data_IF_373603608224
#
_entry.id   IF_373603608224
#
_cell.length_a   1.000
_cell.length_b   1.000
_cell.length_c   1.000
_cell.angle_alpha   90.00
_cell.angle_beta   90.00
_cell.angle_gamma   90.00
#
_symmetry.space_group_name_H-M   'P 1'
#
loop_
_entity.id
_entity.type
_entity.pdbx_description
1 polymer ?
#
# COMPACT_ATOMS: atom_id res chain seq x y z
N UNK A 1 -50.02 -44.39 -21.72
CA UNK A 1 -50.16 -43.37 -22.95
C UNK A 1 -48.61 -42.46 -22.79
N UNK A 2 -48.19 -42.81 -24.33
CA UNK A 2 -46.77 -42.06 -24.76
C UNK A 2 -47.09 -41.89 -26.18
N UNK A 3 -46.24 -40.93 -26.78
CA UNK A 3 -45.22 -39.69 -26.76
C UNK A 3 -45.65 -38.64 -27.45
N UNK A 4 -44.54 -37.07 -27.03
CA UNK A 4 -43.84 -36.51 -28.12
C UNK A 4 -43.37 -35.03 -26.87
N UNK A 5 -42.18 -34.19 -27.43
CA UNK A 5 -41.15 -34.62 -27.88
C UNK A 5 -40.31 -33.31 -27.56
N UNK A 6 -39.27 -33.48 -27.75
CA UNK A 6 -37.75 -32.62 -27.38
C UNK A 6 -37.70 -31.19 -26.98
N UNK A 7 -36.21 -31.19 -27.19
CA UNK A 7 -34.85 -31.15 -26.57
C UNK A 7 -33.68 -30.89 -25.78
N UNK A 8 -32.66 -30.82 -25.70
CA UNK A 8 -31.25 -30.60 -25.10
C UNK A 8 -30.61 -28.84 -25.06
N UNK A 9 -29.51 -28.29 -24.53
CA UNK A 9 -29.07 -29.35 -23.52
C UNK A 9 -28.44 -27.87 -22.33
N UNK A 10 -27.73 -29.00 -21.47
CA UNK A 10 -26.36 -28.36 -20.14
C UNK A 10 -25.69 -27.74 -20.68
N UNK A 11 -25.67 -26.28 -19.54
CA UNK A 11 -24.26 -25.53 -19.54
C UNK A 11 -23.85 -25.85 -18.35
N UNK A 12 -21.73 -25.16 -18.65
CA UNK A 12 -21.24 -25.87 -17.70
C UNK A 12 -20.67 -25.08 -17.27
N UNK A 13 -20.63 -25.12 -15.54
CA UNK A 13 -19.46 -24.13 -14.70
C UNK A 13 -18.23 -24.15 -15.25
N UNK A 14 -17.86 -23.19 -15.92
CA UNK A 14 -16.22 -22.41 -15.79
C UNK A 14 -16.08 -20.72 -16.52
N UNK A 15 -15.52 -19.88 -15.51
CA UNK A 15 -14.69 -19.15 -16.20
C UNK A 15 -14.22 -18.06 -14.45
N UNK A 16 -12.93 -18.83 -14.25
CA UNK A 16 -11.84 -17.49 -13.48
C UNK A 16 -11.10 -17.63 -14.15
N UNK A 17 -10.45 -17.90 -15.36
CA UNK A 17 -9.07 -18.06 -15.59
C UNK A 17 -9.41 -16.59 -17.12
N UNK A 18 -10.34 -15.91 -17.55
CA UNK A 18 -10.64 -14.47 -18.34
C UNK A 18 -10.45 -13.22 -17.57
N UNK A 19 -10.27 -12.79 -16.21
CA UNK A 19 -9.52 -11.62 -15.71
C UNK A 19 -8.57 -11.55 -15.55
N UNK A 20 -7.83 -12.09 -15.47
CA UNK A 20 -5.69 -12.31 -15.40
C UNK A 20 -5.49 -11.84 -16.48
N UNK A 21 -5.68 -12.81 -17.61
CA UNK A 21 -5.47 -12.56 -18.98
C UNK A 21 -5.79 -10.96 -19.49
N UNK A 22 -6.84 -10.74 -19.03
CA UNK A 22 -7.46 -8.95 -19.50
C UNK A 22 -6.64 -8.10 -19.08
N UNK A 23 -5.85 -8.47 -17.72
CA UNK A 23 -5.80 -7.43 -16.61
C UNK A 23 -4.13 -6.94 -17.29
N UNK A 24 -2.96 -8.61 -17.91
CA UNK A 24 -1.88 -8.52 -18.28
C UNK A 24 -2.11 -7.82 -19.69
N UNK A 25 -2.71 -7.65 -20.41
CA UNK A 25 -2.85 -7.29 -22.02
C UNK A 25 -2.95 -5.47 -21.70
N UNK A 26 -3.87 -5.05 -20.80
CA UNK A 26 -3.82 -4.07 -20.48
C UNK A 26 -2.62 -3.27 -19.81
N UNK A 27 -2.20 -4.12 -19.49
CA UNK A 27 -0.39 -3.53 -18.97
C UNK A 27 0.66 -3.42 -19.99
N UNK A 28 0.35 -4.11 -20.74
CA UNK A 28 1.44 -4.30 -21.97
C UNK A 28 1.21 -3.20 -22.77
N UNK A 29 -0.19 -2.52 -23.16
CA UNK A 29 -0.82 -1.76 -24.22
C UNK A 29 -0.64 -0.23 -23.18
N UNK A 30 -0.29 -0.08 -22.17
CA UNK A 30 0.34 0.94 -21.48
C UNK A 30 1.73 0.96 -21.55
N UNK A 31 2.22 0.04 -21.61
CA UNK A 31 3.85 -0.01 -21.84
C UNK A 31 4.81 0.38 -22.91
N UNK A 32 3.67 0.24 -24.28
CA UNK A 32 4.56 0.53 -25.01
C UNK A 32 5.30 0.03 -25.98
N UNK A 33 5.72 -1.96 -25.66
CA UNK A 33 6.15 -2.94 -25.88
C UNK A 33 5.28 -3.89 -27.15
N UNK A 34 6.35 -3.17 -28.43
CA UNK A 34 5.39 -4.41 -29.36
C UNK A 34 6.18 -5.23 -29.81
N UNK A 35 5.82 -6.87 -29.61
CA UNK A 35 6.29 -7.69 -30.05
C UNK A 35 5.35 -8.16 -31.36
N UNK A 36 5.72 -9.07 -32.47
CA UNK A 36 5.36 -8.97 -33.73
C UNK A 36 5.47 -10.60 -33.45
N UNK A 37 3.87 -11.12 -34.36
CA UNK A 37 3.43 -12.38 -34.37
C UNK A 37 4.07 -13.02 -35.17
N UNK A 38 5.04 -14.03 -35.03
CA UNK A 38 5.24 -14.92 -36.13
C UNK A 38 6.32 -16.18 -35.49
N UNK A 39 5.08 -17.01 -34.70
CA UNK A 39 5.19 -17.97 -34.61
C UNK A 39 4.00 -19.29 -34.02
N UNK A 40 3.17 -19.30 -34.78
CA UNK A 40 2.29 -20.16 -34.69
C UNK A 40 2.30 -21.47 -35.80
N UNK A 41 3.58 -21.73 -35.83
CA UNK A 41 3.90 -23.18 -36.38
C UNK A 41 4.85 -24.43 -35.63
N UNK A 42 4.61 -24.17 -33.97
CA UNK A 42 5.30 -25.19 -33.29
C UNK A 42 4.83 -25.53 -32.13
N UNK A 43 2.88 -26.02 -32.55
CA UNK A 43 2.15 -26.84 -31.50
C UNK A 43 1.98 -27.87 -31.88
N UNK A 44 2.25 -28.53 -33.12
CA UNK A 44 1.41 -29.94 -33.15
C UNK A 44 3.12 -30.83 -33.16
N UNK A 45 4.62 -30.36 -33.34
CA UNK A 45 5.24 -31.77 -32.65
C UNK A 45 5.59 -32.07 -30.95
N UNK A 46 4.49 -31.15 -30.14
CA UNK A 46 4.66 -31.85 -29.13
C UNK A 46 4.33 -32.80 -27.96
N UNK A 47 2.97 -33.48 -29.06
CA UNK A 47 2.26 -34.82 -28.81
C UNK A 47 2.72 -36.08 -28.94
N UNK A 48 3.97 -36.36 -29.89
CA UNK A 48 4.30 -37.29 -30.08
C UNK A 48 5.89 -38.05 -29.71
N UNK A 49 6.27 -36.70 -28.76
CA UNK A 49 7.17 -36.70 -28.30
C UNK A 49 6.95 -37.71 -26.42
N UNK A 50 5.74 -37.58 -25.74
CA UNK A 50 5.73 -37.78 -24.72
C UNK A 50 5.35 -39.65 -24.11
N UNK A 51 4.70 -40.30 -26.03
CA UNK A 51 5.17 -42.23 -25.80
C UNK A 51 6.16 -42.62 -25.69
N UNK A 52 7.42 -42.30 -26.03
CA UNK A 52 8.77 -42.49 -26.24
C UNK A 52 9.24 -42.64 -25.18
N UNK A 53 9.18 -41.62 -23.89
CA UNK A 53 9.74 -41.65 -22.98
C UNK A 53 8.97 -42.74 -21.52
N UNK A 54 7.71 -42.95 -21.43
CA UNK A 54 7.19 -44.21 -21.05
C UNK A 54 7.59 -45.28 -20.74
N UNK A 55 8.46 -45.82 -22.09
CA UNK A 55 8.45 -47.30 -22.71
C UNK A 55 9.79 -47.68 -22.09
N UNK A 56 11.03 -46.55 -21.40
CA UNK A 56 12.32 -47.22 -21.17
C UNK A 56 12.97 -47.23 -19.35
N UNK A 57 11.07 -47.25 -18.71
CA UNK A 57 11.46 -47.27 -17.17
C UNK A 57 11.37 -48.33 -16.39
N UNK A 58 10.86 -49.55 -17.39
CA UNK A 58 11.07 -50.69 -16.79
C UNK A 58 11.95 -51.85 -17.00
N UNK A 59 13.45 -51.96 -17.28
CA UNK A 59 13.85 -52.61 -17.52
C UNK A 59 15.32 -52.18 -16.60
N UNK A 60 15.61 -51.67 -15.54
CA UNK A 60 16.83 -51.34 -15.33
C UNK A 60 16.27 -51.17 -13.37
N UNK A 61 16.26 -52.58 -12.90
CA UNK A 61 15.79 -52.76 -11.48
C UNK A 61 16.74 -53.98 -10.91
N UNK A 62 17.57 -54.58 -12.02
CA UNK A 62 18.52 -55.98 -11.21
C UNK A 62 19.81 -56.05 -11.78
N UNK A 63 20.62 -55.15 -10.43
CA UNK A 63 21.73 -55.87 -10.54
C UNK A 63 22.66 -54.95 -9.74
N UNK A 64 22.23 -55.35 -8.10
CA UNK A 64 24.06 -54.96 -7.46
C UNK A 64 24.75 -56.06 -7.61
N UNK A 65 26.21 -56.02 -8.06
CA UNK A 65 27.14 -56.72 -7.65
C UNK A 65 28.30 -56.27 -8.11
N UNK A 66 29.17 -55.68 -7.48
CA UNK A 66 30.70 -55.66 -7.32
C UNK A 66 31.98 -55.76 -8.32
N UNK A 67 32.26 -54.21 -8.27
CA UNK A 67 33.76 -54.18 -8.52
C UNK A 67 34.26 -52.72 -8.23
N UNK A 68 35.31 -52.78 -7.98
CA UNK A 68 36.06 -51.46 -8.22
C UNK A 68 35.84 -50.23 -7.92
N UNK A 69 36.46 -49.13 -6.76
CA UNK A 69 35.72 -47.71 -6.84
C UNK A 69 36.08 -47.06 -8.12
N UNK A 70 35.05 -46.29 -8.65
CA UNK A 70 35.58 -45.10 -9.66
C UNK A 70 35.77 -44.74 -9.33
N UNK A 71 37.54 -44.56 -9.40
CA UNK A 71 38.44 -42.90 -9.48
C UNK A 71 37.97 -42.57 -10.64
N UNK A 72 37.60 -41.15 -10.42
CA UNK A 72 36.77 -39.97 -11.26
C UNK A 72 38.41 -39.21 -11.73
N UNK A 73 38.83 -39.88 -13.41
CA UNK A 73 40.21 -39.15 -13.60
C UNK A 73 39.61 -37.45 -14.59
N UNK A 74 39.66 -36.34 -13.35
CA UNK A 74 39.72 -35.26 -13.71
C UNK A 74 40.60 -34.60 -14.29
N UNK A 75 41.31 -34.37 -15.46
CA UNK A 75 42.07 -33.42 -16.23
C UNK A 75 42.48 -32.52 -14.93
N UNK A 76 43.99 -32.19 -14.93
CA UNK A 76 44.17 -31.71 -13.61
C UNK A 76 44.38 -29.75 -14.03
N UNK A 77 44.10 -29.65 -15.64
CA UNK A 77 43.40 -28.45 -15.82
C UNK A 77 42.00 -28.07 -16.25
N UNK A 78 41.10 -29.05 -16.18
CA UNK A 78 39.84 -28.87 -15.34
C UNK A 78 39.02 -29.41 -13.87
N UNK A 79 39.91 -29.71 -13.19
CA UNK A 79 40.28 -29.67 -11.44
C UNK A 79 40.47 -28.63 -10.93
N UNK A 80 40.91 -27.69 -11.73
CA UNK A 80 41.31 -25.93 -11.17
C UNK A 80 39.54 -25.26 -10.87
N UNK A 81 38.42 -25.60 -10.91
CA UNK A 81 37.57 -25.00 -10.42
C UNK A 81 37.92 -25.16 -8.66
N UNK A 82 38.20 -24.11 -7.63
CA UNK A 82 38.63 -23.91 -6.19
C UNK A 82 37.27 -23.99 -6.17
N UNK A 83 37.81 -25.14 -5.39
CA UNK A 83 36.88 -26.16 -4.17
C UNK A 83 36.29 -25.75 -3.04
N UNK A 84 36.81 -24.32 -2.60
CA UNK A 84 36.81 -23.14 -1.42
C UNK A 84 36.28 -21.51 -2.55
N UNK A 85 35.83 -21.11 -1.17
CA UNK A 85 35.34 -19.81 -1.45
C UNK A 85 36.54 -19.20 -1.93
N UNK A 86 36.38 -18.40 -3.14
CA UNK A 86 36.94 -17.60 -3.99
C UNK A 86 37.29 -16.80 -2.76
N UNK A 87 38.38 -15.81 -2.60
CA UNK A 87 38.83 -14.73 -2.08
C UNK A 87 38.12 -13.28 -2.47
N UNK A 88 37.51 -12.66 -2.10
CA UNK A 88 36.63 -11.64 -2.35
C UNK A 88 37.78 -10.82 -2.84
N UNK A 89 37.79 -9.94 -4.18
CA UNK A 89 38.68 -8.88 -4.84
C UNK A 89 38.53 -7.92 -3.51
N UNK A 90 39.85 -7.47 -3.59
CA UNK A 90 39.89 -6.26 -2.35
C UNK A 90 39.58 -4.91 -2.34
N UNK A 91 38.33 -4.67 -3.74
CA UNK A 91 37.71 -3.81 -3.56
C UNK A 91 36.24 -3.97 -3.53
N UNK A 92 35.45 -5.10 -3.18
CA UNK A 92 35.02 -6.02 -3.26
C UNK A 92 34.42 -6.50 -1.05
N UNK A 93 36.22 -6.25 -0.81
CA UNK A 93 35.88 -6.30 0.76
C UNK A 93 36.02 -5.19 1.26
N UNK A 94 36.86 -4.01 0.41
CA UNK A 94 36.36 -2.17 0.98
C UNK A 94 34.79 -2.14 1.05
N UNK A 95 34.22 -2.44 -0.13
CA UNK A 95 32.65 -2.14 -0.13
C UNK A 95 32.28 -3.22 0.97
N UNK A 96 31.96 -3.99 1.14
CA UNK A 96 31.99 -4.94 2.27
C UNK A 96 31.80 -4.30 3.81
N UNK A 97 33.11 -3.22 3.77
CA UNK A 97 33.18 -2.82 4.88
C UNK A 97 32.64 -1.70 5.20
N UNK A 98 32.50 -0.82 3.96
CA UNK A 98 31.74 -0.03 3.79
C UNK A 98 29.94 0.14 4.21
N UNK A 99 29.42 -1.38 3.86
CA UNK A 99 28.37 -1.35 3.75
C UNK A 99 28.11 -2.35 5.26
N UNK A 100 28.45 -2.71 6.04
CA UNK A 100 28.93 -3.14 7.31
C UNK A 100 28.68 -1.81 8.37
N UNK A 101 29.84 -0.64 7.80
CA UNK A 101 29.18 0.50 8.96
C UNK A 101 28.17 1.16 8.37
N UNK A 102 27.73 0.94 7.18
CA UNK A 102 26.30 1.58 6.83
C UNK A 102 25.32 0.66 7.41
N UNK A 103 25.00 -0.41 7.89
CA UNK A 103 24.21 -1.01 8.10
C UNK A 103 23.89 -0.63 9.78
N UNK A 104 24.84 -0.40 10.60
CA UNK A 104 24.93 -0.22 12.09
C UNK A 104 23.90 1.62 12.09
N UNK A 105 24.17 2.35 11.10
CA UNK A 105 23.87 3.41 10.98
C UNK A 105 22.78 3.97 9.91
N UNK A 106 21.52 2.63 9.32
CA UNK A 106 20.69 2.63 8.41
C UNK A 106 20.03 4.05 8.87
N UNK A 107 19.30 4.58 7.83
CA UNK A 107 18.21 5.75 7.67
C UNK A 107 17.16 5.42 8.25
N UNK A 108 17.12 5.97 9.04
CA UNK A 108 15.58 6.23 10.16
C UNK A 108 14.00 6.81 9.25
N UNK A 109 12.94 6.16 8.91
CA UNK A 109 11.89 6.70 7.83
C UNK A 109 11.74 8.26 8.38
N UNK A 110 12.16 8.77 9.85
CA UNK A 110 12.40 10.16 10.17
C UNK A 110 12.95 11.41 9.36
N UNK A 111 14.14 10.56 8.30
CA UNK A 111 15.10 11.45 7.93
C UNK A 111 14.55 11.26 6.30
N UNK A 112 13.29 11.01 6.15
CA UNK A 112 12.96 11.72 4.66
C UNK A 112 11.72 12.60 4.88
N UNK A 113 11.24 12.86 5.95
CA UNK A 113 10.00 12.88 6.13
C UNK A 113 10.13 14.73 6.82
N UNK A 114 9.43 15.91 6.75
CA UNK A 114 9.74 16.58 7.63
C UNK A 114 9.11 16.70 9.16
N UNK A 115 10.04 17.31 9.69
CA UNK A 115 9.96 17.07 11.26
C UNK A 115 8.63 17.53 12.07
N UNK A 116 8.33 15.92 12.98
CA UNK A 116 7.09 16.07 13.44
C UNK A 116 7.42 16.89 15.11
N UNK A 117 6.74 17.67 15.55
CA UNK A 117 6.86 18.07 16.95
C UNK A 117 5.98 17.21 18.03
N UNK A 118 5.12 17.44 17.44
CA UNK A 118 3.86 16.82 18.42
C UNK A 118 4.22 14.73 18.91
N UNK A 119 4.33 14.02 17.48
CA UNK A 119 3.81 12.96 17.25
C UNK A 119 5.31 12.74 16.35
N UNK A 120 6.46 12.88 16.71
CA UNK A 120 7.47 11.81 16.62
C UNK A 120 7.71 10.28 16.34
N UNK A 121 7.66 9.58 15.39
CA UNK A 121 8.20 8.32 15.00
C UNK A 121 9.13 7.69 15.61
N UNK A 122 8.54 6.90 16.83
CA UNK A 122 8.96 5.92 17.40
C UNK A 122 8.96 4.60 17.19
N UNK A 123 9.71 4.14 16.97
CA UNK A 123 9.30 2.87 16.29
C UNK A 123 10.39 1.87 17.51
N UNK A 124 8.89 0.73 17.87
CA UNK A 124 9.18 -0.26 18.64
C UNK A 124 8.36 -1.75 18.93
N UNK A 125 9.27 -2.66 19.29
CA UNK A 125 8.90 -3.99 19.27
C UNK A 125 7.83 -4.09 19.81
N UNK A 126 6.44 -4.64 18.81
CA UNK A 126 4.97 -4.45 19.50
C UNK A 126 4.79 -6.26 19.21
N UNK A 127 4.37 -6.82 20.10
CA UNK A 127 3.92 -8.45 20.01
C UNK A 127 2.77 -8.74 18.55
N UNK A 128 2.76 -9.80 18.02
CA UNK A 128 2.90 -10.04 16.41
C UNK A 128 1.02 -10.08 16.68
N UNK A 129 0.51 -10.51 17.49
CA UNK A 129 -1.33 -10.26 17.95
C UNK A 129 -1.67 -8.84 17.70
N UNK A 130 -1.32 -8.00 17.98
CA UNK A 130 -1.71 -6.41 17.74
C UNK A 130 -1.85 -6.22 16.02
N UNK A 131 -2.32 -5.46 15.79
CA UNK A 131 -2.26 -4.62 14.36
C UNK A 131 -1.03 -4.03 14.27
N UNK A 132 -0.53 -4.72 13.13
CA UNK A 132 1.14 -4.07 12.70
C UNK A 132 0.68 -3.23 11.24
N UNK A 133 0.03 -3.09 10.40
CA UNK A 133 0.16 -2.25 9.12
C UNK A 133 -1.04 -1.60 9.86
N UNK A 134 -1.40 -0.42 9.25
CA UNK A 134 -2.60 0.42 9.44
C UNK A 134 -4.16 -0.21 8.72
N UNK A 135 -5.26 0.39 9.26
CA UNK A 135 -6.38 -0.33 8.58
C UNK A 135 -6.62 0.36 7.21
N UNK A 136 -7.13 -0.45 6.41
CA UNK A 136 -7.70 -0.55 4.67
C UNK A 136 -8.14 0.33 4.33
N UNK A 137 -8.01 1.27 3.77
CA UNK A 137 -8.89 2.10 3.48
C UNK A 137 -9.09 3.72 4.47
N UNK A 138 -8.38 3.44 5.66
CA UNK A 138 -8.10 4.34 6.28
C UNK A 138 -7.55 5.99 6.05
N UNK A 139 -7.35 6.16 4.93
CA UNK A 139 -6.58 7.69 4.19
C UNK A 139 -7.41 7.80 3.16
N UNK A 140 -8.66 7.84 3.30
CA UNK A 140 -9.75 8.32 2.72
C UNK A 140 -10.96 9.42 3.23
N UNK A 141 -11.29 10.52 2.58
CA UNK A 141 -12.67 11.39 3.28
C UNK A 141 -13.65 10.54 4.28
N UNK A 142 -14.11 9.56 3.75
CA UNK A 142 -14.90 9.01 4.38
C UNK A 142 -14.89 8.31 5.03
N UNK A 143 -14.00 7.61 5.67
CA UNK A 143 -12.97 7.11 6.67
C UNK A 143 -12.89 8.11 8.37
N UNK A 144 -12.39 9.50 7.60
CA UNK A 144 -12.46 10.59 8.50
C UNK A 144 -14.10 11.36 8.76
N UNK A 145 -14.71 10.84 8.03
CA UNK A 145 -16.47 11.47 7.94
C UNK A 145 -16.63 10.84 9.51
N UNK A 146 -16.24 9.84 9.74
CA UNK A 146 -16.71 8.24 10.97
C UNK A 146 -16.31 8.33 12.22
N UNK A 147 -15.40 9.57 12.15
CA UNK A 147 -14.80 9.55 13.32
C UNK A 147 -14.96 10.89 14.10
N UNK A 148 -15.56 10.58 15.32
CA UNK A 148 -15.52 11.98 16.30
C UNK A 148 -15.00 13.05 15.95
N UNK A 149 -15.48 13.88 16.36
CA UNK A 149 -15.04 15.42 15.93
C UNK A 149 -13.59 16.13 16.95
N UNK A 150 -13.52 15.27 17.94
CA UNK A 150 -12.50 15.46 19.24
C UNK A 150 -11.39 14.57 18.47
N UNK A 151 -11.33 13.24 17.93
CA UNK A 151 -10.12 12.90 17.32
C UNK A 151 -10.18 13.88 15.91
N UNK A 152 -10.98 14.11 14.89
CA UNK A 152 -10.58 15.38 13.63
C UNK A 152 -9.86 16.33 14.15
N UNK A 153 -10.17 16.74 15.63
CA UNK A 153 -9.02 18.32 16.50
C UNK A 153 -7.91 17.97 16.12
N UNK A 154 -7.65 16.48 16.90
CA UNK A 154 -6.61 15.90 17.25
C UNK A 154 -5.47 15.79 15.86
N UNK A 155 -6.38 15.33 14.90
CA UNK A 155 -5.56 15.28 13.78
C UNK A 155 -4.82 16.56 13.24
N UNK A 156 -6.03 17.60 13.57
CA UNK A 156 -5.91 19.20 13.14
C UNK A 156 -4.69 19.73 13.64
N UNK A 157 -4.57 19.45 14.77
CA UNK A 157 -3.69 20.02 16.00
C UNK A 157 -2.16 19.28 15.93
N UNK A 158 -2.26 18.35 16.44
CA UNK A 158 -1.14 17.84 16.33
C UNK A 158 0.21 16.72 15.28
N UNK A 159 -1.20 16.66 13.76
CA UNK A 159 -0.43 16.21 12.79
C UNK A 159 -0.27 17.24 11.85
N UNK A 160 0.11 18.37 12.00
CA UNK A 160 0.37 19.92 11.09
C UNK A 160 1.00 19.30 9.70
N UNK A 161 0.39 19.93 8.19
CA UNK A 161 1.38 20.00 7.34
C UNK A 161 1.07 18.60 6.68
N UNK A 162 -0.04 17.53 7.22
CA UNK A 162 -0.01 16.16 6.54
C UNK A 162 -1.34 15.91 5.88
N UNK A 163 -1.51 15.08 4.60
CA UNK A 163 -2.50 14.67 4.42
C UNK A 163 -3.75 14.10 5.81
N UNK A 164 -3.14 13.85 6.90
CA UNK A 164 -4.36 13.64 7.42
C UNK A 164 -4.95 14.89 8.23
N UNK A 165 -4.37 15.73 8.25
CA UNK A 165 -4.88 17.20 8.56
C UNK A 165 -5.87 17.80 7.02
N UNK A 166 -5.08 17.34 6.35
CA UNK A 166 -5.88 17.71 5.19
C UNK A 166 -7.82 17.21 5.36
N UNK A 167 -7.51 16.04 5.45
CA UNK A 167 -8.86 15.21 5.47
C UNK A 167 -9.13 15.66 6.71
N UNK A 168 -9.10 15.52 8.20
CA UNK A 168 -9.51 15.97 9.30
C UNK A 168 -10.29 17.73 9.02
N UNK A 169 -9.83 18.47 8.27
CA UNK A 169 -10.31 19.50 8.21
C UNK A 169 -11.39 19.29 6.98
N UNK A 170 -11.48 18.86 6.20
CA UNK A 170 -12.47 18.45 4.98
C UNK A 170 -13.56 17.98 5.69
N UNK A 171 -13.41 17.03 6.73
CA UNK A 171 -14.39 15.88 7.02
C UNK A 171 -14.91 17.59 8.43
N UNK A 172 -14.97 17.87 8.96
CA UNK A 172 -15.24 19.17 10.39
C UNK A 172 -15.70 20.30 9.19
N UNK A 173 -15.33 20.40 7.67
CA UNK A 173 -15.93 21.50 7.14
C UNK A 173 -17.64 20.59 6.73
N UNK A 174 -17.23 19.45 6.16
CA UNK A 174 -18.47 18.60 6.32
C UNK A 174 -19.82 18.81 7.43
N UNK A 175 -18.92 18.53 8.15
CA UNK A 175 -19.74 18.42 9.63
C UNK A 175 -20.43 19.87 9.97
N UNK A 176 -20.30 20.68 9.42
CA UNK A 176 -20.42 22.51 9.39
C UNK A 176 -19.57 23.12 10.48
N UNK A 177 -18.60 22.61 10.97
CA UNK A 177 -17.45 23.19 11.33
C UNK A 177 -16.91 24.11 10.47
N UNK A 178 -16.35 25.69 10.99
CA UNK A 178 -15.74 26.42 10.48
C UNK A 178 -14.55 26.89 11.17
N UNK A 179 -13.12 27.52 10.57
CA UNK A 179 -11.91 28.00 11.08
C UNK A 179 -11.82 29.06 10.86
N UNK A 180 -11.85 29.79 12.77
CA UNK A 180 -11.28 31.14 12.45
C UNK A 180 -9.78 31.23 12.48
N UNK A 181 -8.85 31.98 11.69
CA UNK A 181 -7.78 32.25 11.53
C UNK A 181 -7.27 33.02 12.70
N UNK A 182 -7.43 33.86 12.99
CA UNK A 182 -7.09 34.59 13.87
C UNK A 182 -7.14 33.73 15.89
N UNK A 183 -8.01 33.27 15.79
CA UNK A 183 -8.27 32.16 17.03
C UNK A 183 -7.67 31.05 16.84
N UNK A 184 -7.07 30.29 15.87
CA UNK A 184 -7.18 29.44 15.57
C UNK A 184 -7.63 28.01 15.55
N UNK A 185 -8.86 28.18 16.26
CA UNK A 185 -10.05 27.55 16.58
C UNK A 185 -11.36 26.81 15.25
N UNK A 186 -11.82 25.82 15.33
CA UNK A 186 -12.83 25.34 14.94
C UNK A 186 -14.37 26.45 15.61
N UNK A 187 -15.15 26.48 15.09
CA UNK A 187 -16.61 27.03 15.25
C UNK A 187 -17.57 26.42 14.76
N UNK A 188 -18.79 25.96 15.38
CA UNK A 188 -19.92 25.39 14.91
C UNK A 188 -21.07 26.45 15.27
N UNK A 189 -21.73 26.61 14.48
CA UNK A 189 -23.07 27.34 14.97
C UNK A 189 -23.96 26.20 15.93
N UNK A 190 -24.22 26.85 17.60
CA UNK A 190 -25.04 26.35 18.10
C UNK A 190 -26.58 26.67 17.60
N UNK A 191 -27.21 27.94 17.15
CA UNK A 191 -28.52 27.77 16.95
C UNK A 191 -27.82 29.17 15.93
N UNK A 192 -29.38 29.25 15.00
CA UNK A 192 -28.98 30.72 13.76
C UNK A 192 -28.91 31.57 14.59
N UNK A 193 -27.60 32.57 14.23
CA UNK A 193 -27.06 33.49 14.18
C UNK A 193 -27.74 35.06 14.24
N UNK A 194 -28.09 35.32 15.32
CA UNK A 194 -29.41 37.06 15.57
C UNK A 194 -28.97 37.86 14.36
N UNK A 195 -27.55 38.14 14.28
CA UNK A 195 -27.01 38.80 13.57
C UNK A 195 -26.17 38.50 12.33
N UNK A 196 -27.24 38.73 10.75
CA UNK A 196 -25.64 38.67 9.86
C UNK A 196 -25.58 39.77 8.73
N UNK A 197 -24.80 40.09 8.72
CA UNK A 197 -24.42 41.10 7.73
C UNK A 197 -22.94 40.52 6.63
N UNK A 198 -22.62 41.76 5.73
CA UNK A 198 -21.53 41.36 4.87
C UNK A 198 -20.23 41.19 5.81
N UNK A 199 -20.04 41.75 6.56
CA UNK A 199 -18.86 41.80 7.44
C UNK A 199 -18.59 40.51 8.51
N UNK A 200 -19.66 40.28 9.47
CA UNK A 200 -19.75 39.20 9.95
C UNK A 200 -21.10 38.39 10.24
N UNK A 201 -20.83 37.22 11.17
CA UNK A 201 -22.10 37.17 12.23
C UNK A 201 -22.05 37.07 13.52
N UNK A 202 -23.13 37.67 14.52
CA UNK A 202 -23.21 37.49 15.66
C UNK A 202 -23.91 36.58 15.73
N UNK A 203 -24.06 35.34 16.68
CA UNK A 203 -24.71 34.37 17.38
C UNK A 203 -24.16 33.27 18.41
N UNK A 204 -24.80 32.51 18.85
CA UNK A 204 -24.13 31.67 20.06
C UNK A 204 -23.48 30.32 18.71
N UNK A 205 -22.38 29.98 19.61
CA UNK A 205 -20.87 29.05 19.15
C UNK A 205 -20.95 27.91 20.05
N UNK A 206 -20.52 26.94 19.88
CA UNK A 206 -20.11 25.75 20.16
C UNK A 206 -18.13 26.04 20.03
N UNK A 207 -17.69 25.99 20.26
CA UNK A 207 -16.11 25.90 19.43
C UNK A 207 -15.09 25.07 20.32
N UNK A 208 -13.97 23.82 19.38
CA UNK A 208 -13.20 23.52 20.41
C UNK A 208 -12.12 24.55 20.73
N UNK A 209 -11.78 24.46 22.42
CA UNK A 209 -10.52 24.65 22.97
C UNK A 209 -9.32 23.90 22.88
N UNK A 210 -8.74 24.46 22.22
CA UNK A 210 -7.50 23.64 21.56
C UNK A 210 -6.48 23.71 23.11
N UNK A 211 -6.54 24.77 24.22
CA UNK A 211 -6.15 25.08 25.42
C UNK A 211 -6.25 23.82 25.94
N UNK A 212 -7.75 23.74 26.56
CA UNK A 212 -8.19 23.29 27.81
C UNK A 212 -8.85 21.63 27.07
N UNK A 213 -8.86 21.51 26.07
CA UNK A 213 -8.60 20.38 25.00
C UNK A 213 -9.94 20.04 24.90
N UNK A 214 -11.39 20.67 24.93
CA UNK A 214 -12.85 20.17 25.16
C UNK A 214 -13.82 21.15 24.10
N UNK A 215 -14.76 21.09 24.37
CA UNK A 215 -15.61 22.08 23.47
C UNK A 215 -16.22 22.65 24.57
N UNK A 216 -16.42 24.10 23.96
CA UNK A 216 -17.08 25.11 24.83
C UNK A 216 -18.03 26.20 24.14
N UNK A 217 -19.26 26.45 25.24
CA UNK A 217 -19.90 27.15 24.31
C UNK A 217 -19.95 28.47 24.52
N UNK A 218 -19.70 29.66 23.91
CA UNK A 218 -19.94 31.00 23.84
C UNK A 218 -20.59 31.85 22.95
N UNK A 219 -21.64 32.23 23.71
CA UNK A 219 -23.34 33.52 23.46
C UNK A 219 -22.38 34.64 23.00
N UNK A 220 -23.07 35.69 22.08
CA UNK A 220 -22.99 36.97 21.53
C UNK A 220 -21.91 36.58 21.15
N UNK A 221 -20.83 36.17 20.42
CA UNK A 221 -20.18 35.45 19.44
C UNK A 221 -19.81 36.15 18.10
N UNK A 222 -19.23 37.38 17.90
CA UNK A 222 -18.87 38.23 16.79
C UNK A 222 -17.93 37.43 15.80
N UNK A 223 -18.46 36.29 14.87
CA UNK A 223 -17.29 36.08 14.08
C UNK A 223 -17.47 36.86 12.58
N UNK A 224 -16.43 37.97 12.55
CA UNK A 224 -15.68 38.36 11.32
C UNK A 224 -15.19 37.06 10.42
N UNK A 225 -16.27 37.62 9.21
CA UNK A 225 -15.93 36.82 7.85
C UNK A 225 -14.12 37.31 7.00
N UNK A 226 -13.71 38.17 7.84
CA UNK A 226 -12.40 38.24 7.79
C UNK A 226 -11.66 37.44 8.00
N UNK A 227 -11.39 36.37 9.04
CA UNK A 227 -10.56 35.68 9.20
C UNK A 227 -11.66 34.32 9.39
N UNK A 228 -12.12 34.07 8.83
CA UNK A 228 -12.50 32.69 7.43
C UNK A 228 -11.63 32.70 6.73
N UNK A 229 -11.58 31.21 7.35
CA UNK A 229 -10.38 30.49 6.24
C UNK A 229 -10.51 30.20 4.63
N UNK A 230 -11.73 30.66 4.31
CA UNK A 230 -12.39 30.68 2.73
C UNK A 230 -11.90 31.83 1.86
N UNK A 231 -12.01 32.82 2.54
CA UNK A 231 -12.00 34.57 2.43
C UNK A 231 -10.72 34.71 0.60
N UNK A 232 -9.27 34.01 1.08
CA UNK A 232 -8.45 34.51 -0.02
C UNK A 232 -8.48 33.22 -1.35
N UNK A 233 -9.95 32.60 -1.32
CA UNK A 233 -9.60 31.57 -2.55
C UNK A 233 -10.86 32.19 -3.39
N UNK A 234 -11.68 33.29 -3.61
CA UNK A 234 -12.40 34.26 -4.59
C UNK A 234 -11.82 34.79 -5.13
#
# INVERSE_FOLDING_TARGET
>A
MQPTTNGLPIDKISDGMTSLKSMAQQVIDQAGLQISDSDEQQQQQQQQQVSILEASKQQQQQQQQNQGRSEAHIPPLLGVAPLGAVPLQKEHQQQFKLMEAAFYHMPHPSDSERIRTYLPRTPCTTPSYYIQTPLPHSDTLEFFQRLATETLFFVFYYMEGTKAQYLAAKALKKQSWRFHTKYMMWFQRHEEPKIINEEFEQGTYIYFDYEKWGQRKKEGFTFEYKYLEDRDLN
#
